data_IF_969017281377
#
_entry.id   IF_969017281377
#
_cell.length_a   1.000
_cell.length_b   1.000
_cell.length_c   1.000
_cell.angle_alpha   90.00
_cell.angle_beta   90.00
_cell.angle_gamma   90.00
#
_symmetry.space_group_name_H-M   'P 1'
#
loop_
_entity.id
_entity.type
_entity.pdbx_description
1 polymer ?
#
# COMPACT_ATOMS: atom_id res chain seq x y z
N UNK A 1 2.39 19.39 -19.72
CA UNK A 1 1.99 17.96 -20.24
C UNK A 1 0.52 18.30 -19.33
N UNK A 2 -0.42 18.17 -20.18
CA UNK A 2 -2.34 17.77 -19.43
C UNK A 2 -1.82 16.29 -18.93
N UNK A 3 -2.36 16.01 -17.41
CA UNK A 3 -3.03 14.86 -17.25
C UNK A 3 -4.31 14.61 -17.87
N UNK A 4 -4.42 13.26 -18.55
CA UNK A 4 -6.00 13.31 -19.16
C UNK A 4 -7.03 13.27 -18.52
N UNK A 5 -8.20 13.88 -18.13
CA UNK A 5 -8.95 14.03 -17.38
C UNK A 5 -9.82 12.58 -17.73
N UNK A 6 -9.69 11.62 -16.72
CA UNK A 6 -9.85 10.56 -16.01
C UNK A 6 -11.71 10.84 -15.63
N UNK A 7 -11.65 11.25 -14.56
CA UNK A 7 -12.75 11.31 -14.03
C UNK A 7 -13.99 12.18 -14.19
N UNK A 8 -14.11 12.65 -15.69
CA UNK A 8 -15.24 13.56 -16.48
C UNK A 8 -16.38 12.64 -17.18
N UNK A 9 -15.49 11.13 -17.28
CA UNK A 9 -16.50 10.31 -17.83
C UNK A 9 -17.87 10.45 -17.63
N UNK A 10 -19.14 10.60 -18.07
CA UNK A 10 -20.74 10.67 -17.99
C UNK A 10 -21.15 9.16 -16.93
N UNK A 11 -20.25 8.39 -16.60
CA UNK A 11 -20.39 7.53 -16.35
C UNK A 11 -19.38 6.80 -15.15
N UNK A 12 -18.86 7.33 -14.78
CA UNK A 12 -17.54 7.16 -13.62
C UNK A 12 -18.46 6.53 -12.57
N UNK A 13 -17.97 5.70 -11.94
CA UNK A 13 -18.50 5.30 -10.65
C UNK A 13 -16.98 5.41 -9.77
N UNK A 14 -17.20 6.71 -8.75
CA UNK A 14 -15.91 6.71 -8.17
C UNK A 14 -15.73 5.20 -7.23
N UNK A 15 -14.25 4.55 -7.42
CA UNK A 15 -14.04 3.56 -6.82
C UNK A 15 -13.93 3.83 -5.12
N UNK A 16 -13.94 2.51 -4.66
CA UNK A 16 -13.31 2.60 -3.10
C UNK A 16 -12.19 2.89 -3.47
N UNK A 17 -11.75 4.23 -2.20
CA UNK A 17 -10.36 4.07 -2.13
C UNK A 17 -9.90 3.59 -0.30
N UNK A 18 -9.02 2.43 -0.83
CA UNK A 18 -8.36 2.09 0.36
C UNK A 18 -6.97 3.29 0.95
N UNK A 19 -6.70 4.01 1.79
CA UNK A 19 -5.65 4.41 2.60
C UNK A 19 -5.07 4.46 3.63
N UNK A 20 -3.95 4.80 4.01
CA UNK A 20 -3.45 5.00 5.00
C UNK A 20 -4.09 6.38 6.27
N UNK A 21 -4.09 6.61 7.24
CA UNK A 21 -4.36 7.82 7.89
C UNK A 21 -3.87 8.91 7.32
N UNK A 22 -2.57 8.84 7.07
CA UNK A 22 -2.12 10.11 6.57
C UNK A 22 -2.41 11.10 5.40
N UNK A 23 -3.09 9.64 4.15
CA UNK A 23 -3.76 10.27 3.25
C UNK A 23 -4.91 10.93 3.10
N UNK A 24 -5.44 10.65 4.30
CA UNK A 24 -7.43 11.13 4.75
C UNK A 24 -7.48 12.68 4.59
N UNK A 25 -6.87 13.38 4.86
CA UNK A 25 -6.83 15.03 4.68
C UNK A 25 -6.36 15.81 3.27
N UNK A 26 -5.74 15.03 2.21
CA UNK A 26 -5.62 14.83 1.19
C UNK A 26 -6.45 14.30 0.07
N UNK A 27 -6.81 13.19 0.18
CA UNK A 27 -8.22 12.39 -0.30
C UNK A 27 -9.40 12.74 -0.21
N UNK A 28 -10.00 13.70 0.67
CA UNK A 28 -11.16 13.90 0.98
C UNK A 28 -11.04 15.60 0.09
N UNK A 29 -10.05 15.90 -0.65
CA UNK A 29 -10.41 17.37 -1.03
C UNK A 29 -10.25 17.37 -2.78
N UNK A 30 -10.84 15.14 -3.33
CA UNK A 30 -10.81 15.06 -4.42
C UNK A 30 -11.86 13.86 -4.49
N UNK A 31 -12.55 13.29 -3.36
CA UNK A 31 -13.26 12.42 -3.48
C UNK A 31 -14.09 12.43 -2.35
N UNK A 32 -14.98 12.09 -2.19
CA UNK A 32 -16.32 11.84 -1.68
C UNK A 32 -15.99 11.08 -0.16
N UNK A 33 -16.51 11.23 1.10
CA UNK A 33 -15.93 10.47 2.43
C UNK A 33 -16.52 8.90 1.91
N UNK A 34 -17.59 9.06 1.74
CA UNK A 34 -18.58 7.82 1.26
C UNK A 34 -17.37 6.60 0.67
N UNK A 35 -16.68 7.23 -0.60
CA UNK A 35 -15.60 6.50 -0.82
C UNK A 35 -14.41 5.56 -0.47
N UNK A 36 -13.98 6.39 1.05
CA UNK A 36 -12.77 6.31 1.51
C UNK A 36 -13.03 5.19 2.65
N UNK A 37 -12.08 4.51 2.53
CA UNK A 37 -11.74 3.31 3.70
C UNK A 37 -10.24 4.27 4.06
N UNK A 38 -10.27 4.36 5.50
CA UNK A 38 -8.85 4.61 5.82
C UNK A 38 -8.57 3.38 6.98
N UNK A 39 -7.57 2.51 6.79
CA UNK A 39 -7.29 1.53 7.35
C UNK A 39 -5.76 1.61 8.39
N UNK A 40 -5.56 1.77 8.89
CA UNK A 40 -4.50 1.03 9.75
C UNK A 40 -3.55 -0.38 10.20
N UNK A 41 -2.68 -0.35 10.20
CA UNK A 41 -1.63 -1.71 9.82
C UNK A 41 -2.31 -2.35 11.04
N UNK A 42 -2.55 -3.74 11.19
CA UNK A 42 -3.39 -5.08 11.65
C UNK A 42 -5.04 -4.50 11.77
N UNK A 43 -5.28 -3.71 10.91
CA UNK A 43 -7.27 -3.88 10.85
C UNK A 43 -6.67 -4.11 9.31
N UNK A 44 -8.28 -4.97 8.96
CA UNK A 44 -8.78 -5.28 7.86
C UNK A 44 -10.13 -4.87 7.12
N UNK A 45 -10.72 -4.88 5.78
CA UNK A 45 -11.99 -4.45 5.60
C UNK A 45 -12.21 -5.25 4.59
N UNK A 46 -13.04 -5.75 3.87
CA UNK A 46 -14.25 -6.80 3.20
C UNK A 46 -14.59 -5.25 2.01
N UNK A 47 -14.37 -5.54 0.71
CA UNK A 47 -14.92 -4.74 -0.53
C UNK A 47 -15.04 -5.78 -1.00
N UNK A 48 -16.74 -6.03 -1.23
CA UNK A 48 -17.10 -7.31 -2.27
C UNK A 48 -16.80 -8.56 -2.04
N UNK A 49 -15.67 -9.08 -3.08
CA UNK A 49 -15.55 -10.13 -2.60
C UNK A 49 -13.70 -10.23 -2.19
N UNK A 50 -13.00 -9.17 -2.05
CA UNK A 50 -12.14 -8.50 -1.43
C UNK A 50 -11.69 -8.35 -0.04
N UNK A 51 -10.74 -9.53 0.63
CA UNK A 51 -10.41 -9.05 2.06
C UNK A 51 -9.25 -8.40 1.82
N UNK A 52 -9.22 -6.95 2.31
CA UNK A 52 -7.92 -6.38 2.51
C UNK A 52 -7.50 -6.09 4.05
N UNK A 53 -6.18 -6.52 4.04
CA UNK A 53 -5.56 -6.23 5.07
C UNK A 53 -4.23 -5.16 5.29
N UNK A 54 -4.58 -3.83 5.94
CA UNK A 54 -2.89 -3.83 6.06
C UNK A 54 -1.82 -3.81 6.96
N UNK A 55 -1.12 -3.85 6.34
CA UNK A 55 0.08 -4.12 7.20
C UNK A 55 1.24 -2.92 7.40
N UNK A 56 1.98 -2.63 8.93
CA UNK A 56 2.96 -1.74 8.82
C UNK A 56 3.84 -1.46 7.55
N UNK A 57 3.88 -0.65 7.08
CA UNK A 57 5.16 0.06 5.67
C UNK A 57 5.83 0.84 6.01
N UNK A 58 6.39 1.47 5.08
CA UNK A 58 7.94 2.45 5.69
C UNK A 58 7.35 3.45 6.04
N UNK A 59 8.63 4.08 7.08
CA UNK A 59 8.50 4.88 7.98
C UNK A 59 9.33 6.17 6.72
N UNK A 60 8.19 7.17 5.82
CA UNK A 60 8.72 8.02 4.57
C UNK A 60 8.30 9.07 5.44
N UNK A 61 9.05 9.70 6.11
CA UNK A 61 8.88 11.08 6.54
C UNK A 61 10.16 11.20 8.29
N UNK A 62 9.47 12.33 8.93
CA UNK A 62 10.31 12.82 9.80
C UNK A 62 10.03 11.62 10.78
N UNK A 63 11.23 11.16 11.90
CA UNK A 63 10.74 10.18 12.80
C UNK A 63 9.75 10.22 13.47
N UNK A 64 8.56 11.06 13.89
CA UNK A 64 7.53 10.98 14.85
C UNK A 64 6.30 11.27 13.54
N UNK A 65 6.56 10.69 12.22
CA UNK A 65 5.09 9.83 11.00
C UNK A 65 5.10 8.88 11.41
N UNK A 66 3.54 8.61 11.31
CA UNK A 66 3.22 7.20 11.13
C UNK A 66 3.63 6.76 9.92
N UNK A 67 3.98 5.10 9.93
CA UNK A 67 4.29 4.28 8.94
C UNK A 67 3.69 4.62 7.84
N UNK A 68 3.28 4.77 6.72
CA UNK A 68 2.59 4.38 5.85
C UNK A 68 2.12 2.84 5.52
N UNK A 69 1.50 2.26 4.84
CA UNK A 69 0.67 0.99 4.83
C UNK A 69 1.28 0.20 3.13
N UNK A 70 1.73 -0.93 3.74
CA UNK A 70 1.26 -2.39 2.84
C UNK A 70 0.12 -2.78 3.11
N UNK A 71 -0.01 -3.73 1.77
CA UNK A 71 -1.17 -4.06 1.93
C UNK A 71 -1.90 -5.75 1.45
N UNK A 72 -2.17 -7.11 2.29
CA UNK A 72 -2.42 -7.74 1.71
C UNK A 72 -3.87 -7.69 0.99
N UNK A 73 -4.00 -8.66 0.12
CA UNK A 73 -5.69 -8.50 -0.77
C UNK A 73 -5.56 -10.12 -1.02
N UNK A 74 -6.99 -10.46 -0.71
CA UNK A 74 -7.27 -11.96 -0.83
C UNK A 74 -8.68 -12.26 -1.27
N UNK A 75 -8.78 -12.82 -2.40
CA UNK A 75 -10.02 -13.37 -2.39
C UNK A 75 -10.24 -14.76 -3.10
N UNK A 76 -10.99 -15.02 -4.28
CA UNK A 76 -11.17 -16.37 -5.04
C UNK A 76 -10.06 -16.17 -6.17
N UNK A 77 -8.39 -16.55 -5.48
CA UNK A 77 -7.40 -16.63 -6.25
C UNK A 77 -6.61 -16.19 -5.85
N UNK A 78 -5.08 -16.07 -6.70
CA UNK A 78 -3.83 -15.98 -5.88
C UNK A 78 -4.08 -14.31 -4.97
N UNK A 79 -3.40 -14.55 -3.94
CA UNK A 79 -3.30 -13.59 -2.97
C UNK A 79 -1.97 -12.31 -3.35
N UNK A 80 -2.33 -11.16 -2.91
CA UNK A 80 -1.57 -10.23 -3.53
C UNK A 80 -0.91 -9.24 -2.31
N UNK A 81 0.51 -9.03 -2.39
CA UNK A 81 1.10 -8.42 -1.11
C UNK A 81 1.98 -7.18 -2.02
N UNK A 82 1.01 -5.91 -1.52
CA UNK A 82 1.57 -4.63 -2.37
C UNK A 82 2.56 -3.70 -0.94
N UNK A 83 3.47 -3.56 -1.81
CA UNK A 83 4.44 -2.53 -0.54
C UNK A 83 4.99 -1.78 -1.48
N UNK A 84 4.31 -0.08 -1.26
CA UNK A 84 4.68 0.91 -2.45
C UNK A 84 6.48 1.80 -2.28
N UNK A 85 6.87 1.37 -1.10
CA UNK A 85 8.03 1.68 -0.63
C UNK A 85 9.01 1.27 -0.04
N UNK A 86 8.89 -0.31 -0.27
CA UNK A 86 9.98 -1.25 0.13
C UNK A 86 10.95 -0.90 1.32
N UNK A 87 10.44 -0.37 2.39
CA UNK A 87 11.36 -0.25 3.39
C UNK A 87 10.74 -1.63 4.70
N UNK A 88 10.68 -2.79 4.26
CA UNK A 88 10.55 -3.70 4.77
C UNK A 88 11.65 -4.35 5.44
N UNK A 89 11.53 -3.82 6.97
CA UNK A 89 12.65 -5.59 8.01
C UNK A 89 11.54 -6.25 7.79
N UNK A 90 11.45 -7.08 7.01
CA UNK A 90 10.86 -8.51 6.49
C UNK A 90 11.03 -9.21 7.61
N UNK A 91 11.93 -9.30 8.33
CA UNK A 91 12.02 -10.41 9.60
C UNK A 91 10.95 -10.18 10.55
N UNK A 92 10.51 -8.48 10.83
CA UNK A 92 9.79 -8.56 12.07
C UNK A 92 8.06 -7.99 11.24
N UNK A 93 8.20 -7.35 10.07
CA UNK A 93 6.71 -6.84 9.66
C UNK A 93 6.41 -7.90 8.76
N UNK A 94 7.17 -8.64 8.61
CA UNK A 94 5.89 -10.06 7.31
C UNK A 94 6.21 -11.31 8.19
N UNK A 95 6.68 -11.52 9.15
CA UNK A 95 6.86 -12.61 9.43
C UNK A 95 5.66 -14.09 9.63
N UNK A 96 4.72 -13.21 9.50
CA UNK A 96 2.68 -13.75 9.75
C UNK A 96 1.98 -13.39 8.63
N UNK A 97 2.67 -12.69 7.48
CA UNK A 97 2.06 -12.24 6.72
C UNK A 97 2.41 -13.46 5.52
N UNK A 98 1.15 -13.62 4.42
CA UNK A 98 1.37 -14.71 3.57
C UNK A 98 0.66 -14.00 2.10
N UNK A 99 1.36 -13.99 1.24
CA UNK A 99 0.96 -13.99 -0.18
C UNK A 99 1.45 -14.44 -1.62
N UNK A 100 0.64 -14.67 -2.05
CA UNK A 100 1.23 -15.56 -3.49
C UNK A 100 1.76 -14.89 -4.59
N UNK A 101 1.81 -12.90 -4.37
CA UNK A 101 1.92 -11.97 -5.22
C UNK A 101 2.69 -11.29 -4.37
N UNK A 102 3.94 -10.52 -5.05
CA UNK A 102 4.13 -9.52 -4.56
C UNK A 102 4.83 -8.59 -5.56
N UNK A 103 3.93 -7.40 -5.17
CA UNK A 103 3.77 -5.85 -6.35
C UNK A 103 4.83 -5.04 -4.78
N UNK A 104 5.95 -4.70 -5.75
CA UNK A 104 7.12 -3.97 -4.93
C UNK A 104 8.30 -3.26 -5.88
N UNK A 105 8.26 -2.11 -5.45
CA UNK A 105 9.18 -1.14 -6.19
C UNK A 105 10.86 -1.74 -6.24
N UNK A 106 11.34 -2.03 -7.54
CA UNK A 106 12.22 -2.28 -7.41
C UNK A 106 13.58 -1.49 -7.75
N UNK A 107 13.19 -0.18 -7.95
CA UNK A 107 14.16 1.09 -8.65
C UNK A 107 14.11 1.84 -7.40
N UNK A 108 15.48 2.31 -6.83
CA UNK A 108 15.82 3.15 -5.74
C UNK A 108 15.48 4.54 -5.71
N UNK A 109 14.29 5.13 -5.14
CA UNK A 109 14.58 6.63 -4.70
C UNK A 109 14.75 7.18 -3.94
N UNK A 110 15.61 8.53 -4.20
CA UNK A 110 16.30 8.94 -2.76
C UNK A 110 16.09 10.71 -3.00
N UNK A 111 15.71 11.34 -1.87
CA UNK A 111 15.52 12.32 -1.67
C UNK A 111 17.15 13.07 -1.05
N UNK A 112 17.26 14.18 -0.71
CA UNK A 112 18.65 14.64 0.39
C UNK A 112 18.63 14.25 1.67
N UNK A 113 18.99 13.30 2.22
CA UNK A 113 19.30 12.91 3.60
C UNK A 113 18.05 11.76 3.96
N UNK A 114 17.52 11.43 2.55
CA UNK A 114 16.15 10.31 2.61
C UNK A 114 16.12 8.96 1.56
N UNK A 115 15.82 8.02 2.46
CA UNK A 115 15.37 7.04 1.16
C UNK A 115 13.79 6.83 1.58
N UNK A 116 13.00 7.60 0.38
CA UNK A 116 11.72 7.37 -0.11
C UNK A 116 11.28 6.04 -0.56
N UNK A 117 12.15 5.16 -1.38
CA UNK A 117 11.89 3.86 -2.17
C UNK A 117 13.00 3.30 -2.29
N UNK A 118 13.30 2.16 -1.48
CA UNK A 118 13.84 1.31 -1.70
C UNK A 118 13.90 0.15 -3.05
N UNK A 119 15.04 0.05 -3.23
CA UNK A 119 15.09 -0.94 -4.75
C UNK A 119 15.58 -2.28 -4.51
N UNK A 120 15.78 -3.12 -5.31
CA UNK A 120 15.92 -3.84 -6.12
C UNK A 120 16.65 -4.97 -4.81
N UNK A 121 17.60 -4.77 -3.91
CA UNK A 121 17.81 -5.74 -2.95
C UNK A 121 16.77 -5.59 -1.65
N UNK A 122 15.78 -4.68 -1.09
CA UNK A 122 14.68 -5.26 -0.92
C UNK A 122 13.84 -5.91 -1.37
N UNK A 123 13.86 -5.78 -2.38
CA UNK A 123 12.44 -6.36 -2.94
C UNK A 123 13.04 -8.08 -3.08
N UNK A 124 14.04 -8.56 -3.43
CA UNK A 124 14.56 -9.76 -2.80
C UNK A 124 14.73 -10.08 -1.46
N UNK A 125 15.11 -9.38 -0.85
CA UNK A 125 15.24 -9.67 0.52
C UNK A 125 13.71 -10.51 1.00
N UNK A 126 12.49 -9.41 0.11
CA UNK A 126 11.07 -9.28 0.74
C UNK A 126 10.64 -11.50 0.27
N UNK A 127 11.46 -11.85 -0.89
CA UNK A 127 11.16 -13.14 -1.57
C UNK A 127 11.57 -13.80 -0.50
N UNK A 128 11.96 -14.08 0.15
CA UNK A 128 12.70 -14.72 1.33
C UNK A 128 12.44 -15.08 2.35
N UNK A 129 11.36 -13.97 2.55
CA UNK A 129 10.31 -13.98 4.25
C UNK A 129 8.65 -13.46 3.76
N UNK A 130 8.42 -13.41 2.74
CA UNK A 130 6.97 -13.91 2.04
C UNK A 130 6.50 -15.21 2.22
N UNK A 131 5.56 -15.72 2.36
CA UNK A 131 5.36 -16.72 2.85
C UNK A 131 4.44 -17.15 1.49
N UNK A 132 4.36 -18.22 0.32
CA UNK A 132 3.55 -18.29 -0.35
C UNK A 132 2.16 -19.29 0.42
N UNK A 133 1.20 -19.08 0.49
CA UNK A 133 0.04 -19.08 0.11
C UNK A 133 -0.70 -20.45 0.24
#
# INVERSE_FOLDING_TARGET
MDCPPTYHQKNFRPPVIIAPPSARSRLLKIFDEANLRILRPGTSIRVGPLLVRATPGSLVGPPWQAPENGYVVQWEGPSVYYEPHNDVDAKSKLREEEADIAIVPVKRQELPFLTVVYGEERALALTRHLKVT
#
